data_IF_283743612922
#
_entry.id   IF_283743612922
#
_cell.length_a   1.000
_cell.length_b   1.000
_cell.length_c   1.000
_cell.angle_alpha   90.00
_cell.angle_beta   90.00
_cell.angle_gamma   90.00
#
_symmetry.space_group_name_H-M   'P 1'
#
loop_
_entity.id
_entity.type
_entity.pdbx_description
1 polymer ?
#
# COMPACT_ATOMS: atom_id res chain seq x y z
N UNK A 1 28.44 -45.96 5.76
CA UNK A 1 26.76 -45.80 5.24
C UNK A 1 25.84 -45.98 6.89
N UNK A 2 25.43 -44.30 6.47
CA UNK A 2 23.92 -44.13 7.33
C UNK A 2 22.63 -43.86 6.53
N UNK A 3 21.96 -44.35 7.65
CA UNK A 3 20.31 -44.62 6.92
C UNK A 3 19.82 -43.36 6.89
N UNK A 4 18.97 -42.85 5.86
CA UNK A 4 18.26 -42.02 5.70
C UNK A 4 16.81 -41.86 6.42
N UNK A 5 16.87 -40.77 7.26
CA UNK A 5 16.00 -40.35 8.66
C UNK A 5 14.60 -39.69 7.81
N UNK A 6 13.75 -41.21 7.24
CA UNK A 6 12.30 -40.45 6.96
C UNK A 6 11.55 -39.28 7.31
N UNK A 7 11.26 -38.62 6.63
CA UNK A 7 10.15 -37.55 7.14
C UNK A 7 8.93 -38.03 7.75
N UNK A 8 8.82 -38.02 9.12
CA UNK A 8 7.29 -38.30 9.42
C UNK A 8 6.31 -37.03 9.20
N UNK A 9 5.92 -37.42 8.25
CA UNK A 9 4.68 -36.69 7.60
C UNK A 9 3.79 -36.41 9.39
N UNK A 10 3.52 -35.48 9.96
CA UNK A 10 2.83 -35.55 11.18
C UNK A 10 0.92 -35.09 10.23
N UNK A 11 0.39 -36.22 10.09
CA UNK A 11 -0.34 -36.42 9.49
C UNK A 11 -2.01 -36.14 10.75
N UNK A 12 -2.14 -35.06 10.59
CA UNK A 12 -3.39 -34.38 11.55
C UNK A 12 -4.53 -34.97 10.97
N UNK A 13 -4.98 -35.78 11.77
CA UNK A 13 -6.56 -36.37 11.34
C UNK A 13 -7.57 -34.89 12.26
N UNK A 14 -7.66 -34.02 11.56
CA UNK A 14 -8.85 -33.45 12.05
C UNK A 14 -10.30 -33.94 11.68
N UNK A 15 -10.93 -33.45 12.97
CA UNK A 15 -12.30 -33.68 13.15
C UNK A 15 -13.26 -33.56 11.97
N UNK A 16 -14.09 -34.70 11.21
CA UNK A 16 -14.95 -33.98 10.25
C UNK A 16 -15.66 -32.66 10.28
N UNK A 17 -15.78 -32.29 11.77
CA UNK A 17 -16.62 -30.44 11.55
C UNK A 17 -15.41 -29.58 11.53
N UNK A 18 -14.28 -29.85 12.06
CA UNK A 18 -12.85 -29.49 11.77
C UNK A 18 -12.57 -29.08 10.58
N UNK A 19 -12.45 -29.98 10.02
CA UNK A 19 -12.51 -30.10 8.04
C UNK A 19 -13.55 -29.36 7.21
N UNK A 20 -14.51 -29.23 7.92
CA UNK A 20 -15.74 -28.24 7.17
C UNK A 20 -15.61 -26.42 7.46
N UNK A 21 -14.49 -26.34 8.65
CA UNK A 21 -14.45 -25.10 9.14
C UNK A 21 -13.32 -24.52 8.28
N UNK A 22 -11.85 -25.74 8.32
CA UNK A 22 -10.63 -25.71 7.71
C UNK A 22 -10.64 -25.48 6.07
N UNK A 23 -11.59 -26.02 5.60
CA UNK A 23 -12.36 -25.85 3.90
C UNK A 23 -12.56 -24.80 3.95
N UNK A 24 -13.30 -24.17 4.75
CA UNK A 24 -14.19 -23.03 4.20
C UNK A 24 -13.10 -21.42 4.73
N UNK A 25 -12.40 -21.51 5.57
CA UNK A 25 -10.85 -20.53 6.02
C UNK A 25 -9.87 -20.69 4.51
N UNK A 26 -9.87 -21.88 4.54
CA UNK A 26 -8.84 -21.94 3.31
C UNK A 26 -9.47 -21.58 2.01
N UNK A 27 -10.55 -22.13 1.70
CA UNK A 27 -11.45 -21.64 0.79
C UNK A 27 -11.76 -19.90 0.29
N UNK A 28 -11.43 -19.27 1.95
CA UNK A 28 -11.10 -17.90 1.52
C UNK A 28 -10.04 -16.75 1.76
N UNK A 29 -8.73 -18.17 1.88
CA UNK A 29 -7.47 -17.45 1.64
C UNK A 29 -6.71 -18.56 0.36
N UNK A 30 -7.55 -18.96 -0.14
CA UNK A 30 -6.53 -19.81 -1.25
C UNK A 30 -6.60 -19.16 -2.57
N UNK A 31 -7.29 -17.95 -2.98
CA UNK A 31 -6.70 -17.60 -4.64
C UNK A 31 -6.42 -16.18 -3.29
N UNK A 32 -5.60 -15.61 -3.41
CA UNK A 32 -5.11 -14.00 -3.06
C UNK A 32 -6.14 -13.46 -3.96
N UNK A 33 -7.17 -13.01 -4.31
CA UNK A 33 -7.98 -11.98 -4.60
C UNK A 33 -7.12 -11.35 -5.75
N UNK A 34 -7.33 -11.06 -6.80
CA UNK A 34 -6.41 -10.43 -7.74
C UNK A 34 -5.90 -8.92 -7.31
N UNK A 35 -6.78 -7.93 -7.03
CA UNK A 35 -7.45 -7.56 -6.46
C UNK A 35 -5.71 -6.97 -4.94
N UNK A 36 -5.67 -7.93 -4.32
CA UNK A 36 -4.44 -8.10 -3.26
C UNK A 36 -3.42 -8.36 -3.76
N UNK A 37 -3.55 -8.48 -4.84
CA UNK A 37 -2.23 -8.85 -5.65
C UNK A 37 -1.50 -7.18 -6.26
N UNK A 38 -2.96 -6.98 -6.92
CA UNK A 38 -2.42 -5.70 -7.59
C UNK A 38 -2.26 -4.54 -6.19
N UNK A 39 -2.65 -4.86 -5.10
CA UNK A 39 -2.45 -4.16 -3.60
C UNK A 39 -1.25 -4.08 -3.61
N UNK A 40 -0.69 -5.29 -3.03
CA UNK A 40 0.43 -6.08 -3.01
C UNK A 40 1.70 -5.15 -3.64
N UNK A 41 1.57 -5.04 -5.16
CA UNK A 41 2.32 -4.65 -6.23
C UNK A 41 2.97 -3.16 -5.90
N UNK A 42 1.06 -2.42 -5.39
CA UNK A 42 1.30 -0.99 -5.10
C UNK A 42 2.26 -0.27 -3.50
N UNK A 43 1.57 -1.31 -2.89
CA UNK A 43 2.49 -1.39 -1.71
C UNK A 43 4.14 -1.58 -1.73
N UNK A 44 4.29 -1.94 -2.59
CA UNK A 44 5.85 -2.27 -2.91
C UNK A 44 6.57 -1.28 -3.48
N UNK A 45 6.13 0.05 -3.76
CA UNK A 45 6.26 0.93 -4.21
C UNK A 45 6.37 2.22 -3.03
N UNK A 46 5.48 2.32 -2.17
CA UNK A 46 6.20 2.74 -0.95
C UNK A 46 7.08 3.45 -0.43
N UNK A 47 7.76 2.26 -0.56
CA UNK A 47 9.49 3.00 -0.40
C UNK A 47 9.85 4.13 -1.34
N UNK A 48 10.04 3.27 -2.54
CA UNK A 48 10.16 4.86 -3.69
C UNK A 48 9.45 5.47 -3.73
N UNK A 49 7.67 5.76 -3.72
CA UNK A 49 7.45 7.11 -3.14
C UNK A 49 7.83 8.13 -2.05
N UNK A 50 8.35 7.09 -0.68
CA UNK A 50 8.58 8.23 0.12
C UNK A 50 9.61 8.74 -0.19
N UNK A 51 10.42 7.77 -0.52
CA UNK A 51 12.02 8.62 -0.74
C UNK A 51 11.95 9.61 -2.03
N UNK A 52 10.91 9.68 -2.96
CA UNK A 52 11.02 10.76 -4.11
C UNK A 52 10.13 11.74 -2.99
N UNK A 53 9.17 11.72 -2.67
CA UNK A 53 8.40 12.71 -1.95
C UNK A 53 9.94 13.68 -0.84
N UNK A 54 10.38 12.51 0.03
CA UNK A 54 11.64 13.37 0.45
C UNK A 54 12.90 14.38 -0.15
N UNK A 55 12.90 13.78 -1.21
CA UNK A 55 13.64 14.58 -1.95
C UNK A 55 13.11 15.65 -2.58
N UNK A 56 11.55 15.67 -3.16
CA UNK A 56 11.08 16.97 -3.52
C UNK A 56 10.65 17.89 -2.75
N UNK A 57 10.61 17.43 -0.98
CA UNK A 57 10.98 18.45 -0.16
C UNK A 57 11.88 19.48 0.12
N UNK A 58 12.96 18.92 -0.35
CA UNK A 58 14.28 19.23 -0.49
C UNK A 58 14.68 20.20 -1.55
N UNK A 59 13.90 19.78 -2.51
CA UNK A 59 14.12 20.98 -4.14
C UNK A 59 13.00 22.33 -3.74
N UNK A 60 14.11 23.57 -4.40
CA UNK A 60 13.95 24.97 -4.13
C UNK A 60 12.83 24.75 -5.00
N UNK A 61 12.64 24.29 -5.92
CA UNK A 61 11.93 24.49 -7.38
C UNK A 61 10.05 23.73 -7.02
N UNK A 62 10.05 22.92 -5.80
CA UNK A 62 9.03 22.41 -5.10
C UNK A 62 7.92 23.91 -4.35
N UNK A 63 6.67 24.62 -4.54
CA UNK A 63 5.96 25.27 -4.35
C UNK A 63 6.32 24.74 -2.47
N UNK A 64 6.19 25.63 -1.45
CA UNK A 64 5.69 25.70 0.03
C UNK A 64 4.66 25.29 0.48
N UNK A 65 3.68 25.61 -0.30
CA UNK A 65 1.82 24.77 0.07
C UNK A 65 2.50 23.14 -0.38
N UNK A 66 3.00 22.85 -1.41
CA UNK A 66 3.11 21.60 -1.82
C UNK A 66 3.71 20.69 -0.69
N UNK A 67 5.17 21.69 -0.06
CA UNK A 67 5.84 21.02 0.80
C UNK A 67 5.16 20.46 2.35
N UNK A 68 4.24 21.26 2.67
CA UNK A 68 3.50 21.26 3.85
C UNK A 68 2.79 20.01 3.84
N UNK A 69 1.97 20.07 2.88
CA UNK A 69 1.29 18.52 2.63
C UNK A 69 1.97 17.20 2.78
N UNK A 70 3.05 17.25 1.73
CA UNK A 70 4.06 16.38 1.81
C UNK A 70 4.98 16.17 3.49
N UNK A 71 5.21 17.42 3.99
CA UNK A 71 5.61 16.95 5.12
C UNK A 71 4.53 16.08 6.36
N UNK A 72 2.95 16.95 6.09
CA UNK A 72 1.95 15.78 6.87
C UNK A 72 2.04 14.60 6.42
N UNK A 73 1.99 13.74 5.18
CA UNK A 73 2.00 12.51 5.07
C UNK A 73 3.26 12.04 5.10
N UNK A 74 4.74 12.54 5.28
CA UNK A 74 5.58 11.71 6.00
C UNK A 74 5.82 11.74 7.34
N UNK A 75 5.18 12.75 8.37
CA UNK A 75 4.75 12.79 9.18
C UNK A 75 4.26 11.60 9.52
N UNK A 76 3.34 11.30 9.04
CA UNK A 76 2.14 10.20 8.91
C UNK A 76 2.92 8.99 8.84
N UNK A 77 3.70 8.51 7.73
CA UNK A 77 4.33 7.23 7.39
C UNK A 77 5.18 7.05 8.45
N UNK A 78 6.08 8.01 8.61
CA UNK A 78 6.93 7.88 9.68
C UNK A 78 6.75 7.81 11.22
N UNK A 79 5.34 8.24 11.71
CA UNK A 79 4.53 7.88 13.06
C UNK A 79 5.00 6.61 13.40
N UNK A 80 5.88 6.63 14.81
CA UNK A 80 5.72 5.36 15.49
C UNK A 80 3.97 4.35 15.74
N UNK A 81 3.01 5.78 15.50
CA UNK A 81 1.74 5.09 15.99
C UNK A 81 1.07 4.16 14.34
N UNK A 82 1.61 4.26 13.26
CA UNK A 82 1.17 3.98 12.61
C UNK A 82 1.99 2.52 12.04
N UNK A 83 3.02 2.11 12.35
CA UNK A 83 3.81 0.86 12.35
C UNK A 83 3.34 0.33 13.11
N UNK A 84 2.84 0.65 14.32
CA UNK A 84 2.07 -0.46 15.30
C UNK A 84 0.79 -1.59 14.84
N UNK A 85 -0.19 -0.22 14.15
CA UNK A 85 -1.24 -1.26 13.21
C UNK A 85 -0.93 -2.53 12.67
N UNK A 86 0.25 -2.48 11.39
CA UNK A 86 0.73 -3.05 10.62
C UNK A 86 1.16 -4.42 11.28
N UNK A 87 1.68 -4.54 12.41
CA UNK A 87 2.00 -5.69 13.33
C UNK A 87 0.58 -6.64 13.72
N UNK A 88 -0.02 -5.93 13.81
CA UNK A 88 -1.57 -6.98 14.01
C UNK A 88 -2.14 -6.82 13.15
N UNK A 89 -2.15 -5.85 12.01
CA UNK A 89 -3.31 -6.30 10.96
C UNK A 89 -2.89 -6.47 9.27
N UNK A 90 -1.32 -7.16 9.29
CA UNK A 90 -0.67 -7.20 8.12
C UNK A 90 -0.78 -6.11 7.00
N UNK A 91 -0.53 -6.87 5.92
CA UNK A 91 -0.24 -5.84 4.28
C UNK A 91 -2.06 -4.53 4.43
N UNK A 92 -2.83 -4.90 4.91
CA UNK A 92 -3.89 -4.03 5.63
C UNK A 92 -4.05 -2.82 5.72
N UNK A 93 -2.84 -2.73 6.59
CA UNK A 93 -2.60 -1.76 7.66
C UNK A 93 -1.37 -0.87 7.02
N UNK A 94 -1.22 -0.72 5.90
CA UNK A 94 -0.32 -0.03 5.04
C UNK A 94 -1.19 0.72 4.01
N UNK A 95 -2.17 0.22 3.30
CA UNK A 95 -3.47 0.95 2.54
C UNK A 95 -3.64 2.45 2.87
N UNK A 96 -3.77 2.79 4.09
CA UNK A 96 -3.90 4.12 4.71
C UNK A 96 -2.80 5.08 4.40
N UNK A 97 -1.33 4.29 4.42
CA UNK A 97 -0.34 4.82 4.60
C UNK A 97 -0.03 5.44 2.89
N UNK A 98 -0.51 4.35 1.90
CA UNK A 98 -0.52 4.27 0.56
C UNK A 98 -1.74 5.21 -0.08
N UNK A 99 -2.33 5.52 0.67
CA UNK A 99 -3.70 6.46 0.42
C UNK A 99 -3.24 8.19 0.79
N UNK A 100 -2.42 8.03 2.06
CA UNK A 100 -1.89 9.25 2.41
C UNK A 100 -0.71 9.79 1.29
N UNK A 101 0.16 8.78 0.86
CA UNK A 101 1.44 9.52 0.22
C UNK A 101 0.80 9.42 -1.35
N UNK A 102 0.09 8.84 -2.03
CA UNK A 102 -0.74 9.17 -3.49
C UNK A 102 -1.31 10.14 -3.77
N UNK A 103 -2.33 10.85 -2.20
CA UNK A 103 -2.76 12.11 -2.54
C UNK A 103 -1.69 13.33 -2.11
N UNK A 104 -0.95 12.88 -1.20
CA UNK A 104 0.36 13.95 -0.63
C UNK A 104 1.27 14.44 -2.49
N UNK A 105 1.91 13.28 -2.88
CA UNK A 105 2.74 13.00 -4.27
C UNK A 105 1.58 13.60 -5.35
N UNK A 106 0.12 13.16 -5.26
CA UNK A 106 -1.25 13.96 -6.53
C UNK A 106 -0.59 15.20 -6.23
N UNK A 107 -0.74 15.49 -4.96
CA UNK A 107 -0.86 17.48 -5.05
C UNK A 107 0.31 18.27 -4.92
N UNK A 108 1.69 17.35 -5.02
CA UNK A 108 2.93 18.12 -5.47
C UNK A 108 3.58 17.82 -6.82
N UNK A 109 2.84 16.43 -7.39
CA UNK A 109 3.30 16.51 -8.81
C UNK A 109 2.37 17.27 -9.71
N UNK A 110 1.76 17.60 -9.39
CA UNK A 110 0.59 18.66 -9.98
C UNK A 110 0.83 20.03 -10.31
N UNK A 111 1.60 20.30 -9.51
CA UNK A 111 2.29 21.81 -8.92
C UNK A 111 3.42 21.62 -9.53
N UNK A 112 4.39 20.51 -10.22
CA UNK A 112 6.42 20.46 -9.79
C UNK A 112 6.34 20.02 -11.49
N UNK A 113 7.38 21.02 -12.04
CA UNK A 113 7.61 20.27 -13.75
C UNK A 113 8.16 18.72 -13.82
N UNK A 114 7.64 18.06 -14.64
CA UNK A 114 7.48 16.82 -14.48
C UNK A 114 9.40 16.45 -14.72
N UNK A 115 10.13 16.76 -15.20
CA UNK A 115 11.64 16.69 -15.27
C UNK A 115 12.10 16.60 -13.84
N UNK A 116 11.60 17.57 -12.80
CA UNK A 116 12.23 17.38 -11.51
C UNK A 116 11.63 16.28 -10.84
N UNK A 117 10.67 15.57 -11.16
CA UNK A 117 9.77 14.50 -10.51
C UNK A 117 10.82 13.22 -10.70
N UNK A 118 11.22 13.68 -12.37
CA UNK A 118 11.97 12.23 -13.01
C UNK A 118 13.52 12.65 -12.73
N UNK A 119 14.20 13.91 -12.28
CA UNK A 119 15.23 13.66 -11.79
C UNK A 119 15.78 13.01 -10.18
N UNK A 120 14.44 13.06 -9.45
CA UNK A 120 14.69 12.50 -8.26
C UNK A 120 14.38 11.28 -8.20
N UNK A 121 13.29 10.89 -9.21
CA UNK A 121 13.01 9.06 -8.88
C UNK A 121 13.84 8.29 -8.46
N UNK A 122 13.69 7.50 -7.60
CA UNK A 122 14.98 6.27 -6.98
C UNK A 122 14.61 4.99 -7.46
N UNK A 123 12.94 4.82 -8.10
CA UNK A 123 12.44 3.41 -8.80
C UNK A 123 13.04 2.96 -9.73
N UNK A 124 12.68 1.56 -10.22
CA UNK A 124 13.33 0.95 -11.71
C UNK A 124 12.48 1.70 -12.44
N UNK A 125 11.09 2.05 -12.57
CA UNK A 125 10.06 2.28 -13.81
C UNK A 125 9.95 3.29 -13.96
N UNK A 126 9.30 4.01 -14.45
CA UNK A 126 8.91 5.30 -15.01
C UNK A 126 8.57 6.40 -13.83
N UNK A 127 8.79 7.28 -13.53
CA UNK A 127 8.46 7.81 -12.35
C UNK A 127 6.80 8.08 -12.62
N UNK A 128 6.38 9.15 -13.33
CA UNK A 128 5.14 9.52 -13.79
C UNK A 128 3.83 8.37 -13.81
N UNK A 129 4.75 7.27 -14.89
CA UNK A 129 3.66 6.22 -14.93
C UNK A 129 3.32 5.59 -13.17
N UNK A 130 4.32 5.07 -12.75
CA UNK A 130 4.75 4.97 -11.58
C UNK A 130 3.77 5.67 -10.31
N UNK A 131 3.69 6.91 -10.22
CA UNK A 131 2.81 8.15 -9.67
C UNK A 131 0.83 8.17 -10.04
N UNK A 132 0.77 7.97 -11.70
CA UNK A 132 -0.04 8.19 -12.39
C UNK A 132 -0.85 6.80 -11.86
N UNK A 133 -0.04 5.60 -11.46
CA UNK A 133 -0.99 3.88 -11.20
C UNK A 133 -1.75 4.48 -9.71
N UNK A 134 -0.47 4.90 -8.77
CA UNK A 134 -1.14 4.98 -7.46
C UNK A 134 -1.96 6.03 -7.09
N UNK A 135 -1.53 7.16 -7.37
CA UNK A 135 -2.77 8.52 -7.66
C UNK A 135 -3.85 7.76 -7.89
N UNK A 136 -3.96 7.07 -9.25
CA UNK A 136 -5.40 6.99 -10.02
C UNK A 136 -6.25 5.55 -9.03
N UNK A 137 -5.66 5.05 -8.23
CA UNK A 137 -5.81 4.04 -7.67
C UNK A 137 -6.51 4.64 -6.00
N UNK A 138 -5.73 5.73 -5.71
CA UNK A 138 -5.89 6.35 -4.49
C UNK A 138 -7.18 7.02 -4.56
N UNK A 139 -7.27 7.93 -5.91
CA UNK A 139 -8.63 8.54 -6.28
C UNK A 139 -9.67 7.70 -6.23
N UNK A 140 -9.99 5.99 -6.88
CA UNK A 140 -10.90 5.29 -6.94
C UNK A 140 -11.37 4.97 -5.80
N UNK A 141 -9.85 5.21 -4.63
CA UNK A 141 -10.84 4.44 -3.39
C UNK A 141 -11.44 5.86 -2.49
N UNK A 142 -10.70 6.64 -2.89
CA UNK A 142 -11.41 8.00 -2.37
C UNK A 142 -12.83 7.87 -2.97
N UNK A 143 -13.14 8.31 -3.86
CA UNK A 143 -14.21 8.26 -4.14
C UNK A 143 -15.29 7.24 -4.10
N UNK A 144 -14.85 6.33 -4.19
CA UNK A 144 -15.50 4.86 -3.96
C UNK A 144 -15.97 5.08 -2.48
N UNK A 145 -15.15 5.61 -1.04
CA UNK A 145 -15.92 5.53 -0.21
C UNK A 145 -16.43 6.97 0.19
N UNK A 146 -16.38 8.12 -0.23
CA UNK A 146 -17.53 9.30 -0.17
C UNK A 146 -18.40 8.68 -1.08
N UNK A 147 -18.43 8.04 -2.15
CA UNK A 147 -20.20 7.74 -2.37
C UNK A 147 -20.94 7.10 -2.03
N UNK A 148 -20.18 5.55 -0.68
CA UNK A 148 -20.98 4.88 0.06
C UNK A 148 -21.40 6.13 1.43
N UNK A 149 -20.55 7.01 1.78
CA UNK A 149 -20.39 7.69 2.73
C UNK A 149 -22.11 8.62 2.47
N UNK A 150 -22.18 9.18 1.28
CA UNK A 150 -23.15 9.97 0.76
C UNK A 150 -24.47 8.79 0.62
N UNK A 151 -24.13 7.72 0.09
CA UNK A 151 -25.19 7.03 -0.25
C UNK A 151 -25.89 6.82 0.75
N UNK A 152 -25.30 6.53 1.97
CA UNK A 152 -26.04 6.25 3.46
C UNK A 152 -26.81 7.11 4.05
N UNK A 153 -26.47 8.55 3.64
CA UNK A 153 -27.34 9.87 4.41
C UNK A 153 -28.38 10.30 3.59
N UNK A 154 -28.62 9.80 2.18
CA UNK A 154 -30.16 9.76 1.70
C UNK A 154 -30.97 8.77 1.75
N UNK A 155 -30.67 7.95 2.32
CA UNK A 155 -31.76 7.06 2.57
C UNK A 155 -32.88 6.44 3.63
#
# INVERSE_FOLDING_TARGET
MTAPTAEQKVVIELNPKEQRLYDRLRSQISEPSDVQTGLLDLLLLLPDLTVLMMRLLRDERVPIGSKGIALLGIGYVLSPLDILPEILLGPIGFVDDLLIVGTALSRMVNRVHPDVVRSHWPGKHDALDTIQRVTTWTEDQLQGGLRRALGSWFR
#
